data_IF_303128838366
#
_entry.id   IF_303128838366
#
_cell.length_a   1.000
_cell.length_b   1.000
_cell.length_c   1.000
_cell.angle_alpha   90.00
_cell.angle_beta   90.00
_cell.angle_gamma   90.00
#
_symmetry.space_group_name_H-M   'P 1'
#
loop_
_entity.id
_entity.type
_entity.pdbx_description
1 polymer ?
#
# COMPACT_ATOMS: atom_id res chain seq x y z
N UNK A 1 9.55 31.56 -16.86
CA UNK A 1 10.08 29.93 -17.13
C UNK A 1 10.37 30.36 -18.90
N UNK A 2 11.39 29.32 -18.50
CA UNK A 2 11.91 29.57 -20.48
C UNK A 2 11.25 27.86 -21.32
N UNK A 3 10.11 27.93 -21.32
CA UNK A 3 9.19 26.96 -22.05
C UNK A 3 8.13 27.52 -22.92
N UNK A 4 8.28 26.41 -23.82
CA UNK A 4 7.54 26.35 -25.05
C UNK A 4 5.84 26.50 -25.09
N UNK A 5 4.98 27.46 -25.27
CA UNK A 5 3.50 27.49 -25.30
C UNK A 5 2.41 26.18 -25.20
N UNK A 6 3.13 25.32 -26.36
CA UNK A 6 3.05 23.71 -26.36
C UNK A 6 3.56 22.81 -25.37
N UNK A 7 4.20 22.77 -25.07
CA UNK A 7 4.87 21.77 -23.65
C UNK A 7 3.69 22.52 -22.59
N UNK A 8 3.71 23.96 -22.35
CA UNK A 8 2.56 24.19 -21.08
C UNK A 8 1.34 23.30 -21.34
N UNK A 9 0.80 23.52 -22.36
CA UNK A 9 -0.46 23.12 -22.87
C UNK A 9 -0.59 21.63 -22.24
N UNK A 10 0.21 21.22 -22.98
CA UNK A 10 0.15 19.30 -22.78
C UNK A 10 0.19 19.46 -21.34
N UNK A 11 1.31 19.66 -20.65
CA UNK A 11 1.23 19.57 -19.03
C UNK A 11 -0.33 19.49 -18.47
N UNK A 12 -0.62 20.79 -18.95
CA UNK A 12 -2.25 20.96 -18.00
C UNK A 12 -3.24 20.09 -18.31
N UNK A 13 -3.40 19.25 -20.33
CA UNK A 13 -4.05 18.61 -20.45
C UNK A 13 -3.75 17.16 -19.60
N UNK A 14 -2.55 16.81 -19.52
CA UNK A 14 -1.63 15.78 -18.58
C UNK A 14 -2.21 15.84 -17.22
N UNK A 15 -2.25 16.81 -16.47
CA UNK A 15 -2.75 17.37 -15.03
C UNK A 15 -4.39 17.27 -15.18
N UNK A 16 -5.20 17.70 -15.83
CA UNK A 16 -6.80 17.79 -16.12
C UNK A 16 -7.36 16.21 -16.06
N UNK A 17 -6.51 15.35 -17.10
CA UNK A 17 -6.65 14.11 -17.36
C UNK A 17 -6.50 13.20 -15.69
N UNK A 18 -5.78 13.82 -14.91
CA UNK A 18 -5.77 13.49 -13.58
C UNK A 18 -6.49 14.28 -12.40
N UNK A 19 -7.29 14.90 -12.95
CA UNK A 19 -8.17 15.79 -12.17
C UNK A 19 -7.68 16.73 -10.98
N UNK A 20 -6.37 16.77 -11.35
CA UNK A 20 -5.80 17.94 -10.61
C UNK A 20 -6.09 19.26 -10.69
N UNK A 21 -6.24 19.36 -11.95
CA UNK A 21 -6.69 20.52 -12.80
C UNK A 21 -8.04 20.38 -13.20
N UNK A 22 -8.93 21.60 -12.93
CA UNK A 22 -9.32 22.23 -14.42
C UNK A 22 -9.04 23.35 -15.42
N UNK A 23 -9.48 23.94 -16.07
CA UNK A 23 -9.45 24.70 -17.08
C UNK A 23 -10.66 24.91 -17.93
N UNK A 24 -11.09 26.28 -17.83
CA UNK A 24 -12.28 26.77 -18.79
C UNK A 24 -12.20 27.63 -19.42
N UNK A 25 -12.79 27.67 -20.68
CA UNK A 25 -12.29 29.36 -21.50
C UNK A 25 -13.06 30.73 -20.98
N UNK A 26 -11.52 31.40 -20.99
CA UNK A 26 -12.19 33.25 -20.49
C UNK A 26 -11.56 32.97 -18.95
N UNK A 27 -11.85 32.13 -17.90
CA UNK A 27 -11.19 31.99 -16.51
C UNK A 27 -10.06 31.55 -16.50
N UNK A 28 -9.50 30.80 -17.20
CA UNK A 28 -7.84 29.88 -17.04
C UNK A 28 -8.13 28.69 -16.50
N UNK A 29 -7.36 28.67 -15.82
CA UNK A 29 -6.91 27.16 -15.48
C UNK A 29 -7.10 27.47 -13.27
N UNK A 30 -7.55 26.62 -13.00
CA UNK A 30 -7.34 26.07 -11.17
C UNK A 30 -7.26 24.73 -10.80
N UNK A 31 -6.48 25.03 -9.93
CA UNK A 31 -6.66 23.39 -9.15
C UNK A 31 -7.41 23.17 -8.23
N UNK A 32 -7.76 22.07 -8.38
CA UNK A 32 -9.20 21.57 -7.99
C UNK A 32 -9.11 21.12 -6.71
N UNK A 33 -9.70 20.53 -5.83
CA UNK A 33 -10.09 20.11 -4.15
C UNK A 33 -9.37 19.15 -4.63
N UNK A 34 -8.41 18.46 -2.68
CA UNK A 34 -7.99 16.85 -3.39
C UNK A 34 -8.96 15.78 -3.65
N UNK A 35 -10.08 16.15 -3.00
CA UNK A 35 -11.39 14.92 -3.03
C UNK A 35 -11.28 14.96 -4.57
N UNK A 36 -11.53 15.73 -5.58
CA UNK A 36 -11.77 15.39 -6.85
C UNK A 36 -10.23 14.86 -7.41
N UNK A 37 -9.14 14.82 -6.89
CA UNK A 37 -7.75 14.13 -7.33
C UNK A 37 -8.27 12.72 -7.58
N UNK A 38 -7.62 12.30 -8.66
CA UNK A 38 -7.60 10.69 -9.29
C UNK A 38 -6.16 10.01 -8.20
N UNK A 39 -6.53 10.19 -6.84
CA UNK A 39 -5.61 9.55 -6.21
C UNK A 39 -5.56 8.23 -6.28
N UNK A 40 -5.80 7.32 -7.37
CA UNK A 40 -5.30 5.97 -7.83
C UNK A 40 -4.74 5.76 -8.76
N UNK A 41 -4.40 7.05 -9.70
CA UNK A 41 -3.74 7.15 -10.74
C UNK A 41 -2.22 6.87 -9.90
N UNK A 42 -1.42 6.16 -10.75
CA UNK A 42 0.03 6.04 -10.42
C UNK A 42 1.08 6.95 -10.38
N UNK A 43 0.81 7.69 -11.05
CA UNK A 43 1.90 8.96 -11.39
C UNK A 43 1.59 9.83 -10.14
N UNK A 44 0.37 10.33 -9.86
CA UNK A 44 -0.76 10.73 -8.05
C UNK A 44 -0.06 10.55 -7.09
N UNK A 45 -0.08 9.25 -7.39
CA UNK A 45 -0.14 8.36 -6.12
C UNK A 45 1.77 8.25 -5.84
N UNK A 46 2.39 8.54 -6.46
CA UNK A 46 3.98 8.96 -6.38
C UNK A 46 4.45 10.74 -6.33
N UNK A 47 3.49 11.05 -6.73
CA UNK A 47 3.91 12.58 -6.38
C UNK A 47 3.43 12.92 -5.02
N UNK A 48 2.74 11.97 -4.40
CA UNK A 48 1.91 12.04 -3.35
C UNK A 48 2.78 11.85 -2.34
N UNK A 49 3.49 10.57 -2.60
CA UNK A 49 4.55 9.73 -1.76
C UNK A 49 5.68 10.21 -1.56
N UNK A 50 6.21 11.69 -2.80
CA UNK A 50 7.28 12.29 -2.72
C UNK A 50 6.65 13.64 -2.29
N UNK A 51 5.48 14.36 -1.67
CA UNK A 51 5.19 15.77 -1.11
C UNK A 51 5.68 16.30 0.11
N UNK A 52 6.30 17.01 0.41
CA UNK A 52 6.60 17.15 1.62
C UNK A 52 5.74 16.92 3.04
N UNK A 53 4.32 16.28 2.59
CA UNK A 53 3.98 15.96 3.82
C UNK A 53 3.77 14.52 3.83
N UNK A 54 5.08 13.73 3.93
CA UNK A 54 5.17 12.63 3.61
C UNK A 54 4.37 11.71 4.82
N UNK A 55 4.32 12.25 6.09
CA UNK A 55 4.04 11.68 6.94
C UNK A 55 2.53 11.33 7.07
N UNK A 56 1.57 12.31 6.37
CA UNK A 56 0.35 12.29 6.34
C UNK A 56 0.05 11.51 4.92
N UNK A 57 0.83 11.05 4.10
CA UNK A 57 0.83 9.88 3.23
C UNK A 57 0.66 8.93 4.02
N UNK A 58 1.84 8.64 4.37
CA UNK A 58 2.29 7.23 5.50
C UNK A 58 0.97 6.80 5.76
N UNK A 59 0.72 7.94 7.01
CA UNK A 59 -0.89 7.59 8.11
C UNK A 59 -2.14 7.35 6.89
N UNK A 60 -2.63 7.71 5.79
CA UNK A 60 -3.26 7.62 4.34
C UNK A 60 -3.13 6.33 4.03
N UNK A 61 -2.02 5.52 3.63
CA UNK A 61 -2.27 4.44 3.44
C UNK A 61 -1.99 3.19 4.47
N UNK A 62 -1.94 3.55 5.94
CA UNK A 62 -2.12 2.84 6.46
C UNK A 62 -3.54 2.67 7.67
N UNK A 63 -4.05 3.65 7.10
CA UNK A 63 -5.94 4.17 7.83
C UNK A 63 -6.26 2.88 6.52
N UNK A 64 -6.34 3.03 4.97
CA UNK A 64 -6.31 2.15 4.19
C UNK A 64 -6.51 0.92 4.22
N UNK A 65 -4.97 0.16 4.69
CA UNK A 65 -4.76 -1.18 5.20
C UNK A 65 -5.77 -1.85 6.35
N UNK A 66 -5.64 -0.96 7.35
CA UNK A 66 -6.74 -1.17 8.50
C UNK A 66 -8.38 -1.42 7.88
N UNK A 67 -8.52 -0.68 6.79
CA UNK A 67 -10.23 -1.00 6.28
C UNK A 67 -9.96 -2.38 5.51
N UNK A 68 -9.06 -2.64 4.91
CA UNK A 68 -9.01 -3.46 3.86
C UNK A 68 -8.60 -4.87 4.67
N UNK A 69 -7.01 -5.07 4.95
CA UNK A 69 -6.40 -6.04 5.17
C UNK A 69 -6.95 -6.97 5.92
N UNK A 70 -7.73 -6.69 7.24
CA UNK A 70 -7.79 -7.62 8.45
C UNK A 70 -9.18 -8.41 7.28
N UNK A 71 -10.00 -7.67 6.86
CA UNK A 71 -11.20 -8.79 6.15
C UNK A 71 -10.70 -9.41 5.18
N UNK A 72 -9.60 -9.19 4.32
CA UNK A 72 -9.00 -9.83 3.14
C UNK A 72 -8.52 -11.15 3.45
N UNK A 73 -7.30 -10.90 4.99
CA UNK A 73 -6.55 -12.07 5.33
C UNK A 73 -8.19 -13.17 5.70
N UNK A 74 -9.04 -12.77 6.54
CA UNK A 74 -9.97 -13.48 6.69
C UNK A 74 -10.67 -14.52 5.81
N UNK A 75 -11.08 -13.67 4.76
CA UNK A 75 -11.58 -14.36 3.35
C UNK A 75 -10.70 -15.25 3.01
N UNK A 76 -9.31 -14.70 2.59
CA UNK A 76 -8.40 -15.36 2.28
C UNK A 76 -8.20 -17.15 2.95
N UNK A 77 -8.13 -16.84 4.43
CA UNK A 77 -8.57 -17.91 5.50
C UNK A 77 -9.14 -18.84 4.95
N UNK A 78 -10.64 -18.70 4.67
CA UNK A 78 -11.39 -19.57 3.84
C UNK A 78 -11.52 -19.80 2.40
N UNK A 79 -11.01 -19.11 1.04
CA UNK A 79 -11.08 -18.74 0.07
C UNK A 79 -10.19 -19.49 -0.67
N UNK A 80 -9.12 -19.17 -0.30
CA UNK A 80 -8.03 -19.39 -0.85
C UNK A 80 -7.48 -21.02 -1.57
N UNK A 81 -7.07 -20.99 -2.74
CA UNK A 81 -6.63 -22.18 -3.19
C UNK A 81 -5.17 -22.28 -2.83
N UNK A 82 -4.57 -23.58 -2.53
CA UNK A 82 -3.51 -24.23 -2.47
C UNK A 82 -2.38 -23.53 -3.34
N UNK A 83 -2.86 -23.06 -4.67
CA UNK A 83 -1.51 -22.41 -5.13
C UNK A 83 -0.98 -21.19 -4.61
N UNK A 84 -2.59 -20.59 -4.05
CA UNK A 84 -2.50 -19.03 -3.62
C UNK A 84 -1.96 -19.05 -1.71
N UNK A 85 -2.15 -20.11 -1.34
CA UNK A 85 -1.46 -20.49 -0.56
C UNK A 85 0.04 -20.72 -0.31
N UNK A 86 0.28 -20.83 -1.36
CA UNK A 86 2.18 -21.24 -1.86
C UNK A 86 2.47 -19.97 -1.83
N UNK A 87 1.66 -19.35 -2.65
CA UNK A 87 2.32 -18.08 -2.82
C UNK A 87 2.37 -17.16 -1.69
N UNK A 88 1.40 -17.37 -0.82
CA UNK A 88 1.42 -16.30 0.71
C UNK A 88 2.70 -16.86 1.18
N UNK A 89 2.84 -18.34 0.95
CA UNK A 89 3.76 -18.53 2.07
C UNK A 89 4.86 -18.29 1.76
N UNK A 90 5.85 -18.48 -0.04
CA UNK A 90 7.11 -18.18 -0.44
C UNK A 90 6.87 -16.86 -0.35
N UNK A 91 6.27 -15.59 -0.03
CA UNK A 91 6.33 -14.49 -0.09
C UNK A 91 6.84 -14.13 1.41
N UNK A 92 6.32 -14.52 2.27
CA UNK A 92 6.69 -14.53 3.89
C UNK A 92 8.02 -15.40 4.03
N UNK A 93 8.14 -16.42 3.42
CA UNK A 93 9.52 -16.97 4.00
C UNK A 93 10.89 -16.15 2.92
N UNK A 94 10.50 -15.77 1.84
CA UNK A 94 11.67 -14.79 1.55
C UNK A 94 11.69 -13.44 1.96
N UNK A 95 10.48 -12.89 2.63
CA UNK A 95 10.63 -11.75 3.79
C UNK A 95 11.55 -12.01 4.80
N UNK A 96 11.48 -13.21 5.78
CA UNK A 96 12.92 -13.66 6.88
C UNK A 96 13.95 -13.86 6.16
N UNK A 97 14.20 -14.85 4.84
CA UNK A 97 15.13 -14.86 4.25
C UNK A 97 16.17 -13.18 3.61
N UNK A 98 14.89 -12.44 3.30
CA UNK A 98 16.18 -11.48 3.20
C UNK A 98 17.21 -10.53 3.37
N UNK A 99 18.46 -10.13 2.78
CA UNK A 99 19.77 -10.14 2.79
C UNK A 99 19.69 -8.40 3.07
N UNK A 100 18.78 -8.01 2.42
CA UNK A 100 18.92 -6.40 1.62
C UNK A 100 17.36 -6.12 2.37
N UNK A 101 17.31 -4.71 2.36
CA UNK A 101 15.99 -4.26 2.34
C UNK A 101 14.66 -3.91 1.37
N UNK A 102 15.55 -3.74 0.05
CA UNK A 102 14.93 -3.75 -0.80
C UNK A 102 14.20 -5.53 -1.16
N UNK A 103 14.79 -6.61 -1.16
CA UNK A 103 14.45 -7.70 -0.76
C UNK A 103 12.95 -7.86 -0.11
N UNK A 104 13.65 -7.32 0.99
CA UNK A 104 12.74 -7.53 2.15
C UNK A 104 11.40 -6.78 2.15
N UNK A 105 11.35 -5.45 1.52
CA UNK A 105 9.87 -4.48 1.01
C UNK A 105 9.28 -5.48 -0.16
N UNK A 106 10.17 -6.07 -1.26
CA UNK A 106 9.24 -6.47 -2.50
C UNK A 106 8.91 -7.40 -1.75
N UNK A 107 9.03 -8.75 -1.05
CA UNK A 107 9.03 -9.75 -0.34
C UNK A 107 7.75 -9.45 0.57
N UNK A 108 7.45 -8.16 1.31
CA UNK A 108 6.44 -7.93 2.05
C UNK A 108 5.11 -6.97 1.56
N UNK A 109 5.52 -6.34 0.07
CA UNK A 109 4.90 -6.16 -0.29
C UNK A 109 3.96 -7.54 -1.57
N UNK A 110 4.67 -8.13 -1.83
CA UNK A 110 3.89 -9.34 -2.66
C UNK A 110 3.44 -10.52 -1.20
N UNK A 111 3.44 -10.16 -0.33
CA UNK A 111 2.80 -11.19 1.20
C UNK A 111 1.43 -10.51 0.95
N UNK A 112 1.42 -8.77 1.06
CA UNK A 112 -0.08 -8.51 1.19
C UNK A 112 -0.81 -8.32 -0.20
N UNK A 113 0.18 -8.23 -0.89
CA UNK A 113 -0.98 -8.22 -2.38
C UNK A 113 -1.13 -10.10 -2.70
N UNK A 114 -0.42 -10.93 -2.03
CA UNK A 114 -1.23 -12.31 -2.29
C UNK A 114 -2.33 -12.75 -1.31
N UNK A 115 -2.11 -12.09 -0.03
CA UNK A 115 -3.50 -11.86 0.31
C UNK A 115 -5.11 -11.39 0.26
N UNK A 116 -4.18 -10.17 -0.43
CA UNK A 116 -5.57 -9.34 -0.95
C UNK A 116 -6.49 -10.09 -2.57
N UNK A 117 -5.56 -10.73 -3.36
CA UNK A 117 -5.93 -11.85 -4.17
C UNK A 117 -6.70 -13.20 -3.76
N UNK A 118 -5.80 -13.65 -2.56
CA UNK A 118 -6.78 -15.00 -2.09
C UNK A 118 -7.87 -14.79 -1.30
N UNK A 119 -8.21 -13.06 -1.03
CA UNK A 119 -9.62 -13.00 -0.56
C UNK A 119 -10.64 -13.51 -1.52
N UNK A 120 -10.46 -13.50 -2.59
CA UNK A 120 -11.57 -13.84 -3.70
C UNK A 120 -12.39 -12.86 -3.61
N UNK A 121 -11.96 -11.28 -3.62
CA UNK A 121 -12.90 -9.98 -4.49
C UNK A 121 -12.28 -9.66 -5.20
N UNK A 122 -12.87 -9.81 -6.34
CA UNK A 122 -12.13 -9.53 -7.32
C UNK A 122 -11.92 -7.87 -7.58
N UNK A 123 -12.63 -7.03 -7.08
CA UNK A 123 -11.85 -5.37 -6.65
C UNK A 123 -11.13 -5.41 -5.99
N UNK A 124 -10.41 -6.39 -5.27
CA UNK A 124 -9.36 -6.08 -4.09
C UNK A 124 -7.70 -6.63 -4.83
N UNK A 125 -8.19 -7.16 -6.07
CA UNK A 125 -7.28 -7.21 -6.96
C UNK A 125 -6.51 -6.13 -8.00
N UNK A 126 -7.44 -5.46 -8.36
CA UNK A 126 -6.75 -4.10 -9.49
C UNK A 126 -6.76 -3.15 -8.46
N UNK A 127 -7.29 -3.14 -7.11
CA UNK A 127 -6.85 -1.96 -6.30
C UNK A 127 -5.83 -2.00 -5.33
N UNK A 128 -5.43 -3.20 -5.31
CA UNK A 128 -3.61 -3.91 -5.07
C UNK A 128 -2.67 -3.29 -5.89
N UNK A 129 -3.16 -3.24 -7.24
CA UNK A 129 -1.59 -3.17 -8.33
C UNK A 129 -1.90 -1.17 -8.22
N UNK A 130 -3.20 -0.50 -7.50
CA UNK A 130 -2.88 0.26 -8.08
C UNK A 130 -2.24 1.39 -7.06
N UNK A 131 -2.51 0.58 -5.51
CA UNK A 131 -1.80 1.03 -4.23
C UNK A 131 -0.26 0.65 -4.28
N UNK A 132 -0.25 -0.41 -5.10
CA UNK A 132 1.35 -1.15 -4.79
C UNK A 132 2.52 -0.03 -4.56
N UNK A 133 2.48 0.71 -5.48
CA UNK A 133 3.51 1.85 -4.93
C UNK A 133 3.81 2.38 -3.68
N UNK A 134 1.95 2.70 -3.22
CA UNK A 134 2.10 3.00 -1.82
C UNK A 134 2.37 2.04 -0.74
N UNK A 135 2.01 1.07 -0.92
CA UNK A 135 3.29 -0.11 0.08
C UNK A 135 3.84 0.07 -0.12
N UNK A 136 4.69 -0.03 -0.91
CA UNK A 136 6.17 -0.17 -1.25
C UNK A 136 6.72 0.86 -0.51
N UNK A 137 6.22 2.17 -0.65
CA UNK A 137 6.83 3.31 -0.06
C UNK A 137 6.67 3.34 1.64
N UNK A 138 5.63 2.86 1.73
CA UNK A 138 5.27 2.57 3.74
C UNK A 138 6.03 1.87 3.67
N UNK A 139 6.55 0.31 3.22
CA UNK A 139 7.26 -0.62 3.62
C UNK A 139 8.65 -0.56 3.56
N UNK A 140 9.36 0.15 2.50
CA UNK A 140 10.86 0.84 2.91
C UNK A 140 10.87 1.57 4.28
N UNK A 141 9.63 2.95 4.26
CA UNK A 141 9.95 3.19 5.93
C UNK A 141 9.92 2.52 7.22
N UNK A 142 8.89 1.85 7.09
CA UNK A 142 8.67 0.83 8.10
C UNK A 142 10.21 0.03 8.40
N UNK A 143 10.24 -0.61 7.14
CA UNK A 143 11.15 -1.46 7.89
C UNK A 143 12.88 -1.12 7.89
N UNK A 144 13.22 0.80 7.59
CA UNK A 144 14.10 0.81 7.49
C UNK A 144 14.10 1.26 9.23
N UNK A 145 12.80 2.11 9.71
CA UNK A 145 12.43 2.20 11.23
C UNK A 145 12.49 1.68 12.22
N UNK A 146 12.30 -0.15 11.67
CA UNK A 146 11.79 -1.13 12.75
C UNK A 146 13.48 -1.66 13.38
N UNK A 147 13.62 -1.10 15.00
CA UNK A 147 14.23 -1.73 15.32
C UNK A 147 14.12 -3.25 15.68
N UNK A 148 13.17 -4.02 15.73
CA UNK A 148 12.93 -5.73 16.10
C UNK A 148 12.32 -5.92 14.84
N UNK A 149 13.06 -6.27 14.09
CA UNK A 149 12.96 -7.63 12.72
C UNK A 149 12.47 -8.68 12.56
N UNK A 150 12.74 -9.55 13.99
CA UNK A 150 12.44 -10.94 13.91
C UNK A 150 10.52 -10.80 14.89
N UNK A 151 10.59 -9.52 15.57
CA UNK A 151 9.30 -9.41 15.82
C UNK A 151 8.48 -8.96 14.34
N UNK A 152 8.97 -8.27 13.46
CA UNK A 152 8.10 -7.82 12.72
C UNK A 152 7.64 -9.21 12.02
N UNK A 153 8.83 -9.82 11.26
CA UNK A 153 8.78 -11.15 10.73
C UNK A 153 7.48 -12.37 11.78
N UNK A 154 7.62 -12.02 12.96
CA UNK A 154 6.81 -13.25 13.56
C UNK A 154 4.96 -12.64 13.45
N UNK A 155 5.21 -11.84 13.24
CA UNK A 155 4.20 -10.74 13.33
C UNK A 155 3.38 -11.32 11.83
N UNK A 156 3.96 -11.22 10.73
CA UNK A 156 3.61 -11.38 9.35
C UNK A 156 3.20 -13.31 9.31
N UNK A 157 4.64 -14.27 10.15
CA UNK A 157 4.29 -15.31 9.91
C UNK A 157 2.92 -15.93 10.77
N UNK A 158 2.73 -15.09 11.80
CA UNK A 158 1.12 -15.22 12.52
C UNK A 158 -0.21 -14.83 11.60
N UNK A 159 -0.16 -14.27 10.72
CA UNK A 159 -1.28 -14.07 9.36
C UNK A 159 -1.03 -15.22 8.72
N UNK A 160 0.30 -15.65 7.83
CA UNK A 160 0.16 -16.74 7.22
C UNK A 160 0.11 -18.34 7.91
N UNK A 161 0.40 -18.15 9.12
CA UNK A 161 -0.03 -19.78 9.70
C UNK A 161 -1.76 -19.95 10.01
N UNK A 162 -2.50 -18.11 10.29
CA UNK A 162 -4.14 -18.29 10.65
C UNK A 162 -4.62 -18.45 9.09
N UNK A 163 -4.29 -17.60 8.24
CA UNK A 163 -4.52 -18.27 6.68
C UNK A 163 -4.50 -19.97 6.09
N UNK A 164 -3.12 -20.36 6.69
CA UNK A 164 -2.79 -21.29 5.97
C UNK A 164 -4.03 -22.80 7.18
N UNK A 165 -3.99 -22.37 8.39
CA UNK A 165 -5.41 -23.13 9.14
C UNK A 165 -6.38 -23.12 9.13
N UNK A 166 -6.52 -22.09 7.85
CA UNK A 166 -8.26 -22.16 7.53
C UNK A 166 -8.73 -21.09 9.37
N UNK A 167 -8.20 -20.48 9.49
CA UNK A 167 -8.62 -19.51 11.22
C UNK A 167 -9.18 -18.26 10.53
N UNK A 168 -10.09 -17.76 9.99
CA UNK A 168 -10.84 -16.39 9.57
C UNK A 168 -10.55 -15.64 11.09
N UNK A 169 -11.45 -15.82 11.98
CA UNK A 169 -10.77 -14.76 13.18
C UNK A 169 -9.74 -14.54 13.49
N UNK A 170 -8.87 -15.47 14.04
CA UNK A 170 -7.65 -15.33 14.05
C UNK A 170 -6.50 -14.71 13.15
N UNK A 171 -6.97 -15.16 11.81
CA UNK A 171 -6.22 -13.88 10.96
C UNK A 171 -6.90 -12.69 10.78
N UNK A 172 -7.74 -12.73 10.91
CA UNK A 172 -8.19 -10.78 11.04
C UNK A 172 -7.48 -10.25 12.62
N UNK A 173 -7.60 -11.08 13.18
CA UNK A 173 -6.78 -10.73 14.99
C UNK A 173 -5.57 -10.81 14.60
N UNK A 174 -4.42 -11.13 13.74
CA UNK A 174 -3.19 -11.45 13.44
C UNK A 174 -2.96 -10.03 12.64
N UNK A 175 -3.10 -9.73 11.60
CA UNK A 175 -3.44 -8.05 10.93
C UNK A 175 -3.72 -7.08 11.64
N UNK A 176 -4.76 -7.30 12.62
CA UNK A 176 -4.61 -5.96 13.78
C UNK A 176 -3.37 -5.62 14.31
N UNK A 177 -2.48 -6.55 15.13
CA UNK A 177 -1.59 -6.65 15.65
C UNK A 177 -0.40 -6.16 14.90
N UNK A 178 -0.30 -6.68 13.29
CA UNK A 178 0.73 -6.04 12.81
C UNK A 178 0.68 -4.86 12.54
N UNK A 179 -0.79 -4.58 12.26
CA UNK A 179 -0.88 -2.73 12.03
C UNK A 179 -0.84 -2.32 13.03
N UNK A 180 -0.92 -2.76 14.01
CA UNK A 180 -0.67 -2.18 15.13
C UNK A 180 0.77 -1.83 15.86
N UNK A 181 1.55 -2.16 15.08
CA UNK A 181 3.36 -2.47 15.02
C UNK A 181 3.29 -1.38 14.17
N UNK A 182 2.72 -1.62 12.98
CA UNK A 182 2.97 -0.68 12.05
C UNK A 182 3.04 0.72 12.95
N UNK A 183 1.75 1.24 13.34
CA UNK A 183 0.98 2.58 14.03
C UNK A 183 2.07 3.26 14.45
N UNK A 184 2.91 2.13 15.99
CA UNK A 184 3.62 2.55 16.84
C UNK A 184 5.34 2.90 16.32
N UNK A 185 5.57 2.23 14.73
CA UNK A 185 6.48 2.89 13.99
C UNK A 185 6.35 4.35 13.28
N UNK A 186 5.33 4.11 12.42
CA UNK A 186 4.86 5.84 11.98
C UNK A 186 4.98 6.35 13.05
N UNK A 187 4.38 6.20 14.45
CA UNK A 187 4.30 7.50 15.73
C UNK A 187 5.85 7.96 16.06
N UNK A 188 6.45 7.19 16.20
CA UNK A 188 7.82 7.47 16.68
C UNK A 188 8.54 8.28 15.75
N UNK A 189 8.47 8.86 14.40
CA UNK A 189 9.06 9.55 13.82
C UNK A 189 8.47 10.54 13.70
N UNK A 190 7.51 11.02 14.87
CA UNK A 190 6.80 12.22 15.12
C UNK A 190 7.72 13.24 16.19
N UNK A 191 8.77 12.66 17.04
CA UNK A 191 9.78 12.66 17.99
C UNK A 191 11.31 13.24 17.48
#
# INVERSE_FOLDING_TARGET
>A
FDVSRSAVREAIKMLMAKSLLASRPKIGSWVEPKERWNLLDRDVLAWYATAPDREMFLRTVQEFRHIIEPEASAFAAIRRSDEQMAEISQACREMGEAATLPERTRADTRFHLAILRASGNDLLVPLGVLIESALDHLFVFVTRETSDQPRAQALHEAIEKNIRLRRPAAARSAVHRLLANTDEVIGRSRR
#
